data_IF_048529034883
#
_entry.id   IF_048529034883
#
_cell.length_a   1.000
_cell.length_b   1.000
_cell.length_c   1.000
_cell.angle_alpha   90.00
_cell.angle_beta   90.00
_cell.angle_gamma   90.00
#
_symmetry.space_group_name_H-M   'P 1'
#
loop_
_entity.id
_entity.type
_entity.pdbx_description
1 polymer ?
#
# COMPACT_ATOMS: atom_id res chain seq x y z
N UNK A 1 -39.31 44.44 39.10
CA UNK A 1 -38.75 44.55 37.37
C UNK A 1 -37.08 44.23 37.77
N UNK A 2 -36.72 43.46 36.79
CA UNK A 2 -34.72 42.96 36.95
C UNK A 2 -33.92 43.92 36.40
N UNK A 3 -32.66 43.31 36.37
CA UNK A 3 -31.77 43.02 36.83
C UNK A 3 -30.43 43.75 37.11
N UNK A 4 -29.72 43.28 37.96
CA UNK A 4 -28.34 43.13 38.18
C UNK A 4 -27.17 42.33 37.99
N UNK A 5 -26.09 41.82 37.23
CA UNK A 5 -25.16 41.30 37.36
C UNK A 5 -24.78 40.07 38.38
N UNK A 6 -24.12 39.38 37.37
CA UNK A 6 -22.71 38.41 37.90
C UNK A 6 -22.45 36.60 38.25
N UNK A 7 -22.01 36.11 37.89
CA UNK A 7 -20.80 35.14 38.14
C UNK A 7 -20.97 33.17 38.36
N UNK A 8 -20.25 32.75 38.02
CA UNK A 8 -20.00 31.74 39.02
C UNK A 8 -21.05 30.13 38.66
N UNK A 9 -20.29 29.30 37.82
CA UNK A 9 -20.38 27.85 38.06
C UNK A 9 -21.23 26.57 38.24
N UNK A 10 -20.55 25.96 36.88
CA UNK A 10 -21.62 24.26 37.48
C UNK A 10 -22.83 23.69 37.31
N UNK A 11 -23.31 22.91 36.28
CA UNK A 11 -23.18 21.39 36.85
C UNK A 11 -24.24 20.39 34.96
N UNK A 12 -22.95 19.43 34.86
CA UNK A 12 -23.37 18.60 34.16
C UNK A 12 -24.89 18.10 33.48
N UNK A 13 -24.49 17.99 32.25
CA UNK A 13 -25.76 17.65 31.00
C UNK A 13 -24.98 16.99 29.89
N UNK A 14 -24.81 16.03 30.26
CA UNK A 14 -24.49 14.85 28.68
C UNK A 14 -25.89 14.66 28.31
N UNK A 15 -26.26 14.93 26.60
CA UNK A 15 -27.34 13.92 26.09
C UNK A 15 -26.30 14.00 24.86
N UNK A 16 -26.24 12.85 23.98
CA UNK A 16 -26.80 12.63 22.54
C UNK A 16 -26.42 13.16 21.81
N UNK A 17 -25.36 13.14 20.79
CA UNK A 17 -25.11 13.81 19.43
C UNK A 17 -24.99 12.23 18.52
N UNK A 18 -25.48 11.07 18.41
CA UNK A 18 -26.05 9.73 17.77
C UNK A 18 -26.81 9.83 16.80
N UNK A 19 -27.23 10.80 15.82
CA UNK A 19 -27.86 10.96 15.03
C UNK A 19 -27.56 11.64 13.68
N UNK A 20 -26.31 11.88 13.50
CA UNK A 20 -26.30 12.81 12.11
C UNK A 20 -24.81 11.92 10.97
N UNK A 21 -24.61 11.05 11.40
CA UNK A 21 -23.68 10.47 10.62
C UNK A 21 -24.79 9.05 9.11
N UNK A 22 -25.82 9.46 9.05
CA UNK A 22 -26.76 8.22 8.21
C UNK A 22 -26.90 9.08 6.77
N UNK A 23 -27.10 10.26 6.95
CA UNK A 23 -27.81 11.05 5.58
C UNK A 23 -26.64 11.50 4.80
N UNK A 24 -25.52 10.93 4.74
CA UNK A 24 -24.86 11.57 3.88
C UNK A 24 -24.00 10.33 2.72
N UNK A 25 -24.08 9.26 3.02
CA UNK A 25 -24.01 8.18 2.15
C UNK A 25 -24.21 7.78 0.60
N UNK A 26 -25.16 8.70 0.25
CA UNK A 26 -25.60 8.27 -1.03
C UNK A 26 -25.58 9.36 -1.93
N UNK A 27 -24.49 10.38 -2.00
CA UNK A 27 -23.87 10.86 -3.06
C UNK A 27 -22.31 11.23 -3.03
N UNK A 28 -21.67 10.33 -3.20
CA UNK A 28 -20.43 10.04 -3.47
C UNK A 28 -20.06 9.22 -4.39
N UNK A 29 -21.06 8.25 -5.08
CA UNK A 29 -20.44 6.74 -5.59
C UNK A 29 -21.09 6.61 -7.26
N UNK A 30 -20.26 7.45 -7.90
CA UNK A 30 -20.19 7.32 -9.06
C UNK A 30 -19.08 6.46 -9.85
N UNK A 31 -17.89 6.84 -9.05
CA UNK A 31 -16.45 6.10 -9.65
C UNK A 31 -16.24 4.91 -9.55
N UNK A 32 -17.40 3.96 -8.61
CA UNK A 32 -16.61 2.50 -8.09
C UNK A 32 -17.71 2.07 -8.71
N UNK A 33 -18.42 2.38 -9.44
CA UNK A 33 -19.98 1.82 -10.16
C UNK A 33 -19.39 1.06 -11.66
N UNK A 34 -18.27 2.00 -12.09
CA UNK A 34 -17.59 1.13 -13.43
C UNK A 34 -17.53 0.24 -13.74
N UNK A 35 -16.74 -0.48 -12.43
CA UNK A 35 -16.03 -1.95 -12.48
C UNK A 35 -16.77 -2.63 -11.98
N UNK A 36 -17.86 -2.35 -11.31
CA UNK A 36 -18.78 -3.60 -11.11
C UNK A 36 -20.28 -4.43 -11.98
N UNK A 37 -20.15 -3.23 -13.00
CA UNK A 37 -21.35 -3.42 -13.69
C UNK A 37 -21.21 -4.00 -15.48
N UNK A 38 -21.12 -5.88 -15.07
CA UNK A 38 -21.18 -6.74 -15.96
C UNK A 38 -20.72 -8.03 -15.75
N UNK A 39 -22.22 -8.71 -15.19
CA UNK A 39 -21.73 -9.91 -14.89
C UNK A 39 -22.92 -10.81 -15.10
N UNK A 40 -23.39 -11.60 -16.19
CA UNK A 40 -24.29 -12.39 -16.33
C UNK A 40 -24.33 -13.89 -15.69
N UNK A 41 -26.01 -14.33 -15.12
CA UNK A 41 -26.05 -15.00 -14.21
C UNK A 41 -25.78 -16.87 -15.07
N UNK A 42 -24.53 -17.45 -14.25
CA UNK A 42 -24.72 -19.07 -14.26
C UNK A 42 -25.30 -19.52 -12.97
N UNK A 43 -26.17 -20.43 -12.93
CA UNK A 43 -26.63 -21.12 -11.61
C UNK A 43 -25.59 -22.10 -11.12
N UNK A 44 -25.56 -22.70 -9.93
CA UNK A 44 -24.76 -23.09 -9.55
C UNK A 44 -25.76 -24.95 -9.48
N UNK A 45 -25.09 -25.76 -9.45
CA UNK A 45 -25.01 -27.30 -9.33
C UNK A 45 -24.23 -28.19 -8.71
N UNK A 46 -24.28 -28.57 -7.62
CA UNK A 46 -23.84 -29.70 -6.56
C UNK A 46 -22.72 -30.15 -6.46
N UNK A 47 -22.62 -30.42 -5.11
CA UNK A 47 -21.48 -31.26 -4.94
C UNK A 47 -21.23 -32.47 -4.88
N UNK A 48 -19.84 -32.33 -4.90
CA UNK A 48 -19.23 -33.93 -4.52
C UNK A 48 -17.35 -34.26 -4.11
N UNK A 49 -17.64 -34.65 -2.90
CA UNK A 49 -16.42 -35.11 -2.50
C UNK A 49 -16.06 -36.07 -3.40
N UNK A 50 -14.45 -36.14 -3.36
CA UNK A 50 -14.00 -37.18 -3.44
C UNK A 50 -12.10 -37.03 -2.98
N UNK A 51 -11.74 -37.85 -2.13
CA UNK A 51 -10.44 -38.47 -1.78
C UNK A 51 -9.10 -38.30 -2.96
N UNK A 52 -7.58 -37.87 -1.77
CA UNK A 52 -6.32 -38.07 -2.53
C UNK A 52 -6.22 -39.46 -2.97
N UNK A 53 -5.93 -39.60 -3.76
CA UNK A 53 -5.05 -40.33 -4.55
C UNK A 53 -3.92 -40.16 -5.35
N UNK A 54 -2.44 -40.38 -5.04
CA UNK A 54 -0.71 -39.74 -5.71
C UNK A 54 -1.33 -41.22 -7.29
N UNK A 55 -0.91 -40.87 -7.72
CA UNK A 55 0.67 -41.50 -8.52
C UNK A 55 1.12 -40.98 -9.96
N UNK A 56 2.19 -40.97 -10.14
CA UNK A 56 3.46 -41.07 -11.54
C UNK A 56 2.74 -39.86 -12.53
N UNK A 57 4.43 -39.52 -12.64
CA UNK A 57 4.73 -38.94 -14.32
C UNK A 57 4.40 -40.17 -15.32
N UNK A 58 3.59 -39.11 -16.50
CA UNK A 58 3.49 -39.33 -17.62
C UNK A 58 4.18 -38.15 -18.38
N UNK A 59 4.76 -37.92 -19.34
CA UNK A 59 4.95 -36.54 -20.10
C UNK A 59 3.68 -37.07 -21.13
N UNK A 60 3.95 -35.15 -21.05
CA UNK A 60 2.78 -34.33 -22.10
C UNK A 60 3.18 -33.29 -23.10
N UNK A 61 3.42 -33.49 -23.68
CA UNK A 61 3.72 -32.98 -25.36
C UNK A 61 3.67 -31.27 -25.01
N UNK A 62 4.94 -30.63 -24.55
CA UNK A 62 5.15 -28.88 -25.01
C UNK A 62 4.37 -28.52 -25.77
N UNK A 63 3.47 -27.78 -25.67
CA UNK A 63 3.05 -26.70 -26.41
C UNK A 63 3.35 -25.25 -25.91
N UNK A 64 4.95 -25.02 -25.81
CA UNK A 64 4.99 -23.59 -25.53
C UNK A 64 4.20 -22.62 -26.51
N UNK A 65 3.81 -21.81 -26.04
CA UNK A 65 3.38 -19.80 -26.45
C UNK A 65 5.09 -19.80 -26.68
N UNK A 66 5.56 -19.78 -27.66
CA UNK A 66 7.47 -18.84 -28.10
C UNK A 66 6.85 -17.72 -27.61
N UNK A 67 6.86 -16.89 -26.25
CA UNK A 67 7.45 -15.54 -25.96
C UNK A 67 8.80 -15.62 -26.70
N UNK A 68 8.62 -15.38 -28.21
CA UNK A 68 10.34 -14.95 -28.92
C UNK A 68 9.74 -13.43 -29.27
N UNK A 69 10.24 -12.44 -28.26
CA UNK A 69 10.61 -11.22 -28.51
C UNK A 69 11.75 -10.72 -27.28
N UNK A 70 12.87 -10.80 -27.78
CA UNK A 70 14.31 -10.23 -27.01
C UNK A 70 14.26 -8.74 -27.44
N UNK A 71 14.27 -7.93 -27.16
CA UNK A 71 14.59 -6.50 -27.75
C UNK A 71 15.11 -5.62 -26.82
N UNK A 72 16.67 -5.28 -27.87
CA UNK A 72 16.84 -3.84 -27.52
C UNK A 72 16.08 -2.83 -26.23
N UNK A 73 16.33 -2.14 -25.60
CA UNK A 73 15.52 -1.04 -24.43
C UNK A 73 14.21 -0.80 -25.59
N UNK A 74 13.52 -1.21 -24.89
CA UNK A 74 12.16 -1.54 -25.75
C UNK A 74 11.11 -0.75 -24.90
N UNK A 75 10.07 -0.13 -25.67
CA UNK A 75 9.06 -0.10 -24.91
C UNK A 75 8.42 -0.46 -24.08
N UNK A 76 8.23 0.36 -22.88
CA UNK A 76 7.32 -0.37 -21.44
C UNK A 76 6.36 -0.86 -21.47
N UNK A 77 6.18 -2.23 -21.18
CA UNK A 77 5.15 -2.94 -21.78
C UNK A 77 3.96 -2.79 -21.60
N UNK A 78 3.31 -1.90 -20.30
CA UNK A 78 2.15 -1.24 -20.59
C UNK A 78 1.96 -0.25 -21.89
N UNK A 79 2.42 0.05 -22.85
CA UNK A 79 1.76 0.77 -23.82
C UNK A 79 1.54 0.10 -24.98
N UNK A 80 1.82 -0.97 -24.90
CA UNK A 80 1.29 -2.09 -26.28
C UNK A 80 -0.20 -2.76 -25.66
N UNK A 81 -0.44 -2.49 -24.40
CA UNK A 81 -1.94 -3.04 -23.64
C UNK A 81 -2.88 -2.41 -24.68
N UNK A 82 -3.81 -3.03 -24.99
CA UNK A 82 -5.11 -2.08 -24.95
C UNK A 82 -5.79 -1.30 -23.71
N UNK A 83 -6.62 -0.52 -24.05
CA UNK A 83 -7.02 0.60 -22.85
C UNK A 83 -7.61 -0.44 -21.90
N UNK A 84 -8.11 -1.34 -22.42
CA UNK A 84 -9.27 -2.72 -21.25
C UNK A 84 -8.44 -3.13 -20.56
N UNK A 85 -7.39 -3.90 -21.55
CA UNK A 85 -5.96 -4.50 -20.62
C UNK A 85 -5.39 -4.16 -19.58
N UNK A 86 -4.81 -2.81 -19.72
CA UNK A 86 -4.19 -1.60 -18.81
C UNK A 86 -5.22 -1.41 -17.55
N UNK A 87 -6.10 -0.92 -17.71
CA UNK A 87 -7.33 -0.50 -16.97
C UNK A 87 -7.68 -2.04 -15.91
N UNK A 88 -7.58 -3.25 -16.50
CA UNK A 88 -8.08 -4.31 -15.76
C UNK A 88 -6.82 -4.74 -14.61
N UNK A 89 -5.10 -4.13 -15.40
CA UNK A 89 -3.56 -4.18 -14.60
C UNK A 89 -3.69 -3.13 -13.33
N UNK A 90 -4.17 -2.16 -13.54
CA UNK A 90 -4.64 -1.25 -12.65
C UNK A 90 -5.30 -1.16 -11.60
N UNK A 91 -6.54 -2.35 -11.73
CA UNK A 91 -7.67 -2.89 -10.89
C UNK A 91 -7.23 -3.79 -9.68
N UNK A 92 -6.46 -3.60 -8.69
CA UNK A 92 -6.41 -4.64 -7.85
C UNK A 92 -7.14 -5.92 -7.44
N UNK A 93 -8.51 -5.23 -7.24
CA UNK A 93 -9.86 -5.80 -6.76
C UNK A 93 -9.84 -7.42 -7.86
N UNK A 94 -9.56 -6.96 -9.07
CA UNK A 94 -9.71 -7.84 -10.18
C UNK A 94 -9.53 -8.96 -9.96
N UNK A 95 -8.22 -8.92 -9.20
CA UNK A 95 -7.10 -9.71 -9.58
C UNK A 95 -6.95 -11.05 -8.44
N UNK A 96 -7.53 -10.52 -7.35
CA UNK A 96 -7.90 -11.15 -5.92
C UNK A 96 -8.26 -12.82 -6.29
N UNK A 97 -8.09 -13.50 -5.60
CA UNK A 97 -8.43 -15.09 -5.89
C UNK A 97 -9.37 -15.51 -4.47
N UNK A 98 -9.30 -14.19 -3.56
CA UNK A 98 -10.12 -14.61 -2.30
C UNK A 98 -11.58 -14.38 -2.24
N UNK A 99 -11.52 -13.36 -2.62
CA UNK A 99 -12.90 -12.86 -2.68
C UNK A 99 -13.13 -12.14 -4.17
N UNK A 100 -14.49 -11.53 -4.69
CA UNK A 100 -14.81 -11.01 -5.62
C UNK A 100 -14.42 -10.01 -5.10
N UNK A 101 -14.31 -8.78 -6.38
CA UNK A 101 -13.94 -7.60 -6.52
C UNK A 101 -14.55 -6.69 -5.36
N UNK A 102 -15.92 -6.41 -5.73
CA UNK A 102 -16.56 -5.72 -4.57
C UNK A 102 -16.88 -6.09 -3.36
N UNK A 103 -16.86 -7.62 -2.55
CA UNK A 103 -16.77 -8.00 -1.56
C UNK A 103 -15.53 -8.04 -0.92
N UNK A 104 -14.45 -7.84 -1.83
CA UNK A 104 -12.94 -7.65 -1.14
C UNK A 104 -12.38 -6.52 -0.63
N UNK A 105 -13.17 -5.14 -1.82
CA UNK A 105 -13.74 -3.83 -1.22
C UNK A 105 -14.27 -3.43 0.07
N UNK A 106 -14.99 -3.81 0.21
CA UNK A 106 -16.17 -3.86 1.51
C UNK A 106 -15.80 -4.54 2.54
N UNK A 107 -15.40 -5.96 2.50
CA UNK A 107 -14.16 -6.17 3.50
C UNK A 107 -13.19 -5.78 3.96
N UNK A 108 -11.93 -5.33 2.98
CA UNK A 108 -10.84 -4.42 3.52
C UNK A 108 -11.54 -3.11 4.44
N UNK A 109 -12.38 -2.28 4.07
CA UNK A 109 -13.01 -1.47 4.90
C UNK A 109 -13.42 -2.01 6.45
N UNK A 110 -14.29 -2.69 5.92
CA UNK A 110 -15.02 -3.18 7.30
C UNK A 110 -13.89 -3.39 8.09
N UNK A 111 -12.92 -4.49 8.14
CA UNK A 111 -11.75 -4.73 8.61
C UNK A 111 -10.76 -3.05 9.01
N UNK A 112 -10.44 -2.64 8.09
CA UNK A 112 -9.90 -1.08 8.93
C UNK A 112 -10.92 -0.51 9.83
N UNK A 113 -12.04 -0.30 9.57
CA UNK A 113 -13.17 0.40 10.54
C UNK A 113 -12.77 -0.25 12.30
N UNK A 114 -13.11 -1.22 11.60
CA UNK A 114 -13.16 -2.12 13.02
C UNK A 114 -11.83 -2.13 13.63
N UNK A 115 -10.49 -2.17 13.19
CA UNK A 115 -9.24 -2.08 13.92
C UNK A 115 -8.98 -1.04 14.11
N UNK A 116 -9.25 0.25 13.16
CA UNK A 116 -9.41 2.12 14.00
C UNK A 116 -10.40 2.40 15.58
N UNK A 117 -11.74 1.51 15.22
CA UNK A 117 -12.87 1.84 16.57
C UNK A 117 -11.77 0.82 17.72
N UNK A 118 -11.23 -0.53 17.62
CA UNK A 118 -10.58 -0.78 18.36
C UNK A 118 -9.61 -0.17 18.87
N UNK A 119 -8.25 0.15 18.19
CA UNK A 119 -7.26 1.35 18.70
C UNK A 119 -7.67 2.52 19.39
N UNK A 120 -8.63 2.82 18.97
CA UNK A 120 -9.37 4.20 19.48
C UNK A 120 -9.59 3.91 21.09
N UNK A 121 -10.55 2.68 21.36
CA UNK A 121 -11.18 2.65 22.16
C UNK A 121 -9.80 1.66 23.27
N UNK A 122 -8.96 1.14 23.07
CA UNK A 122 -8.02 0.28 24.17
C UNK A 122 -6.68 0.80 24.07
N UNK A 123 -6.24 1.82 23.35
CA UNK A 123 -5.09 2.40 23.23
C UNK A 123 -4.95 3.80 23.76
N UNK A 124 -3.68 4.16 24.60
CA UNK A 124 -3.36 5.72 24.32
C UNK A 124 -3.19 6.31 23.74
N UNK A 125 -3.93 7.41 23.13
CA UNK A 125 -4.31 7.55 21.70
C UNK A 125 -4.22 9.51 22.10
N UNK A 126 -3.27 10.42 21.04
CA UNK A 126 -3.92 11.88 20.96
C UNK A 126 -4.23 11.58 19.12
N UNK A 127 -5.46 12.03 18.84
CA UNK A 127 -6.13 11.98 17.89
C UNK A 127 -6.66 13.06 17.43
N UNK A 128 -6.51 13.23 15.85
CA UNK A 128 -7.03 14.56 15.56
C UNK A 128 -5.90 15.25 15.87
N UNK A 129 -4.55 15.09 15.64
CA UNK A 129 -3.39 16.22 16.07
C UNK A 129 -3.11 16.80 14.35
N UNK A 130 -2.87 18.32 14.53
CA UNK A 130 -2.60 18.88 13.25
C UNK A 130 -1.26 19.21 13.03
N UNK A 131 -1.24 18.79 12.12
CA UNK A 131 -0.09 18.36 11.46
C UNK A 131 0.35 20.16 10.61
N UNK A 132 -0.58 20.41 9.66
CA UNK A 132 -0.54 21.57 9.29
C UNK A 132 -2.60 22.47 9.19
N UNK A 133 -2.42 23.79 8.39
CA UNK A 133 -3.81 24.36 8.39
C UNK A 133 -4.76 23.37 7.54
N UNK A 134 -4.60 22.28 6.92
CA UNK A 134 -5.74 21.64 6.16
C UNK A 134 -6.31 21.11 6.87
N UNK A 135 -7.88 20.58 6.88
CA UNK A 135 -8.48 19.74 6.57
C UNK A 135 -8.04 18.27 7.06
N UNK A 136 -7.52 17.84 5.74
CA UNK A 136 -7.02 16.53 5.23
C UNK A 136 -5.29 16.65 6.60
N UNK A 137 -4.76 17.87 7.30
CA UNK A 137 -3.91 17.74 7.83
C UNK A 137 -3.16 17.23 9.08
N UNK A 138 -3.91 16.14 9.08
CA UNK A 138 -4.31 15.52 10.80
C UNK A 138 -3.99 14.15 10.78
N UNK A 139 -3.11 13.85 11.80
CA UNK A 139 -2.68 12.21 12.01
C UNK A 139 -3.30 11.71 13.92
N UNK A 140 -3.08 10.58 13.75
CA UNK A 140 -3.66 9.93 15.19
C UNK A 140 -2.72 9.27 15.86
N UNK A 141 -2.03 9.40 16.93
CA UNK A 141 -0.82 8.93 17.03
C UNK A 141 -1.16 7.91 18.44
N UNK A 142 -0.78 6.94 18.02
CA UNK A 142 -1.06 5.54 19.30
C UNK A 142 -0.02 5.05 19.93
N UNK A 143 0.28 4.97 21.14
CA UNK A 143 1.48 4.71 22.26
C UNK A 143 1.44 3.49 22.78
N UNK A 144 2.84 2.88 22.91
CA UNK A 144 2.78 1.79 23.79
C UNK A 144 2.42 2.11 25.09
N UNK A 145 2.41 1.31 25.65
CA UNK A 145 1.57 1.19 27.13
C UNK A 145 2.37 1.16 28.42
N UNK A 146 3.48 0.92 27.79
CA UNK A 146 4.89 1.31 28.74
C UNK A 146 5.64 2.36 28.40
N UNK A 147 5.66 3.41 29.15
CA UNK A 147 6.05 4.66 29.24
C UNK A 147 7.85 4.52 28.77
N UNK A 148 8.25 5.00 27.78
CA UNK A 148 9.50 5.44 27.53
C UNK A 148 9.85 6.69 27.48
N UNK A 149 11.09 7.18 27.42
CA UNK A 149 11.58 8.76 27.13
C UNK A 149 11.47 8.82 25.48
N UNK A 150 12.00 7.64 24.86
CA UNK A 150 12.41 7.54 23.40
C UNK A 150 11.64 6.45 22.96
N UNK A 151 10.73 6.98 21.87
CA UNK A 151 10.11 5.19 21.40
C UNK A 151 10.73 5.61 19.81
N UNK A 152 10.40 4.16 19.14
CA UNK A 152 10.57 4.09 17.55
C UNK A 152 8.80 4.62 17.04
N UNK A 153 9.09 5.23 15.87
CA UNK A 153 7.90 5.38 15.18
C UNK A 153 7.43 5.22 14.31
N UNK A 154 6.37 4.10 13.76
CA UNK A 154 5.97 3.53 12.34
C UNK A 154 4.51 4.68 11.92
N UNK A 155 5.09 5.09 10.93
CA UNK A 155 3.80 6.25 10.10
C UNK A 155 3.57 5.34 9.36
N UNK A 156 1.86 5.32 8.99
CA UNK A 156 1.43 4.73 7.64
C UNK A 156 0.73 6.07 6.98
N UNK A 157 0.62 5.46 5.47
CA UNK A 157 0.05 6.44 4.48
C UNK A 157 -1.01 5.22 3.91
N UNK A 158 -2.10 5.55 3.79
CA UNK A 158 -3.29 4.45 3.17
C UNK A 158 -3.41 4.82 1.75
N UNK A 159 -4.09 3.70 1.24
CA UNK A 159 -3.97 3.35 0.47
C UNK A 159 -5.38 4.57 -0.67
N UNK A 160 -5.73 3.96 -1.41
CA UNK A 160 -6.93 4.47 -2.27
C UNK A 160 -6.57 5.33 -3.81
N UNK A 161 -6.05 5.23 -4.55
CA UNK A 161 -5.39 5.77 -5.53
C UNK A 161 -5.25 7.17 -5.46
N UNK A 162 -5.28 7.36 -4.20
CA UNK A 162 -4.94 9.04 -4.18
C UNK A 162 -6.50 9.93 -4.55
N UNK A 163 -7.88 9.08 -3.64
CA UNK A 163 -8.81 9.37 -4.86
C UNK A 163 -9.65 8.66 -3.33
N UNK A 164 -9.69 8.04 -2.28
CA UNK A 164 -10.45 7.28 -1.76
C UNK A 164 -9.47 6.92 -0.14
N UNK A 165 -10.08 6.37 0.75
CA UNK A 165 -9.42 5.68 1.61
C UNK A 165 -9.24 7.03 3.47
N UNK A 166 -8.95 6.72 4.40
CA UNK A 166 -8.85 7.48 5.31
C UNK A 166 -7.87 7.15 6.44
N UNK A 167 -7.25 7.92 7.37
CA UNK A 167 -6.84 7.48 8.63
C UNK A 167 -7.83 7.27 9.44
N UNK A 168 -8.92 7.30 9.61
CA UNK A 168 -10.49 6.63 10.20
C UNK A 168 -10.80 5.47 9.96
N UNK A 169 -9.81 4.46 8.75
CA UNK A 169 -10.05 3.38 8.50
C UNK A 169 -8.51 2.39 7.91
N UNK A 170 -7.37 3.14 8.91
CA UNK A 170 -6.24 2.37 8.21
C UNK A 170 -5.60 2.13 10.05
N UNK A 171 -6.13 2.02 10.76
CA UNK A 171 -5.39 1.52 12.38
C UNK A 171 -4.95 -0.03 11.91
N UNK A 172 -4.25 -0.53 10.60
CA UNK A 172 -4.63 -2.27 10.91
C UNK A 172 -3.42 -2.88 12.01
N UNK A 173 -2.13 -1.56 11.79
CA UNK A 173 -0.96 -2.39 12.41
C UNK A 173 -0.86 -1.85 13.83
N UNK A 174 -2.02 -0.96 14.64
CA UNK A 174 -1.81 -0.12 15.71
C UNK A 174 -1.57 -1.08 16.89
N UNK A 175 -2.27 -2.19 16.70
CA UNK A 175 -2.39 -2.81 18.14
C UNK A 175 -1.40 -4.14 18.10
N UNK A 176 -0.58 -4.60 17.38
CA UNK A 176 0.55 -5.29 17.67
C UNK A 176 1.48 -4.21 17.26
N UNK A 177 1.95 -3.59 16.73
CA UNK A 177 2.49 -2.58 17.05
C UNK A 177 3.01 -2.12 18.46
N UNK A 178 2.12 -1.62 19.24
CA UNK A 178 2.02 -0.58 19.87
C UNK A 178 2.33 -1.72 21.40
N UNK A 179 1.95 -3.09 20.89
CA UNK A 179 2.18 -4.02 21.74
C UNK A 179 3.81 -4.25 21.87
N UNK A 180 4.69 -3.98 20.95
CA UNK A 180 6.06 -4.09 21.12
C UNK A 180 6.83 -2.65 21.33
N UNK A 181 6.16 -1.92 21.85
CA UNK A 181 6.75 -0.56 22.09
C UNK A 181 7.12 0.31 20.89
N UNK A 182 6.44 0.27 20.03
CA UNK A 182 6.30 1.21 19.13
C UNK A 182 5.08 2.02 18.94
N UNK A 183 5.39 3.21 18.86
CA UNK A 183 4.67 4.50 18.61
C UNK A 183 4.39 4.44 17.11
N UNK A 184 2.77 4.92 16.87
CA UNK A 184 2.39 4.21 15.53
C UNK A 184 1.49 5.76 15.27
N UNK A 185 2.04 6.13 13.95
CA UNK A 185 1.18 7.10 13.41
C UNK A 185 -0.03 6.85 11.92
N UNK A 186 -0.96 7.29 12.19
CA UNK A 186 -1.66 6.85 11.22
C UNK A 186 -2.30 8.67 10.56
N UNK A 187 -1.65 8.33 9.05
CA UNK A 187 -1.46 10.84 8.44
C UNK A 187 -2.54 10.30 8.02
N UNK A 188 -3.89 11.14 7.83
CA UNK A 188 -4.19 11.37 7.26
C UNK A 188 -3.84 12.48 6.13
N UNK A 189 -4.31 12.60 4.53
CA UNK A 189 -3.82 13.66 3.47
C UNK A 189 -4.65 14.35 2.43
N UNK A 190 -4.85 15.37 2.42
CA UNK A 190 -6.30 15.53 1.22
C UNK A 190 -6.12 14.52 0.33
N UNK A 191 -7.20 14.31 -0.70
CA UNK A 191 -7.26 13.66 -1.76
C UNK A 191 -7.94 14.14 -2.69
N UNK A 192 -7.95 13.72 -4.13
CA UNK A 192 -8.36 14.14 -5.12
C UNK A 192 -9.75 13.64 -5.87
N UNK A 193 -10.84 14.70 -6.36
CA UNK A 193 -10.08 15.66 -6.70
C UNK A 193 -10.23 16.87 -6.05
N UNK A 194 -9.96 16.86 -4.44
CA UNK A 194 -9.76 18.08 -4.02
C UNK A 194 -8.51 18.46 -3.69
N UNK A 195 -7.37 17.82 -3.10
CA UNK A 195 -6.11 17.76 -3.62
C UNK A 195 -5.38 17.27 -4.41
N UNK A 196 -4.23 18.20 -5.02
CA UNK A 196 -3.43 17.35 -5.91
C UNK A 196 -2.29 16.85 -5.65
N UNK A 197 -1.74 15.90 -6.37
CA UNK A 197 -0.88 14.67 -5.96
C UNK A 197 0.90 15.19 -5.44
N UNK A 198 0.89 16.88 -5.78
CA UNK A 198 1.62 17.48 -5.25
C UNK A 198 1.68 17.61 -3.79
N UNK A 199 0.62 18.14 -3.64
CA UNK A 199 -0.23 18.88 -2.19
C UNK A 199 -0.06 17.41 -1.63
N UNK A 200 0.00 16.46 -2.00
CA UNK A 200 -0.41 15.24 -1.28
C UNK A 200 0.93 14.79 -0.50
N UNK A 201 2.14 14.78 -1.23
CA UNK A 201 3.47 14.63 -1.04
C UNK A 201 4.10 15.38 -0.11
N UNK A 202 3.45 16.67 -0.42
CA UNK A 202 4.16 18.16 0.62
C UNK A 202 3.45 17.71 2.01
N UNK A 203 2.25 17.35 2.33
CA UNK A 203 1.67 17.24 3.33
C UNK A 203 2.18 15.95 3.49
N UNK A 204 2.26 14.66 3.32
CA UNK A 204 2.95 13.43 3.91
C UNK A 204 4.17 13.76 4.58
N UNK A 205 5.38 14.76 3.83
CA UNK A 205 6.67 15.42 3.83
C UNK A 205 6.08 16.18 5.33
N UNK A 206 5.35 16.96 5.29
CA UNK A 206 5.36 17.87 6.71
C UNK A 206 4.89 17.27 7.90
N UNK A 207 3.69 15.79 7.53
CA UNK A 207 3.85 14.90 9.09
C UNK A 207 4.73 14.31 9.77
N UNK A 208 5.52 14.28 8.66
CA UNK A 208 6.93 13.22 9.14
C UNK A 208 8.30 14.50 9.85
N UNK A 209 7.95 15.49 9.00
CA UNK A 209 8.57 16.38 9.93
C UNK A 209 7.94 17.12 11.21
N UNK A 210 6.66 17.00 11.16
CA UNK A 210 6.19 17.20 12.47
C UNK A 210 6.45 16.42 13.42
N UNK A 211 6.38 15.28 13.18
CA UNK A 211 6.80 13.67 14.21
C UNK A 211 8.09 13.65 14.50
N UNK A 212 9.32 14.33 13.78
CA UNK A 212 10.60 14.49 14.14
C UNK A 212 10.64 16.01 15.24
N UNK A 213 9.78 17.27 14.76
CA UNK A 213 10.05 18.10 15.78
C UNK A 213 9.75 18.14 16.95
N UNK A 214 8.32 16.86 17.40
CA UNK A 214 7.78 16.89 18.31
C UNK A 214 8.20 16.05 19.41
N UNK A 215 8.91 14.89 18.67
CA UNK A 215 9.62 14.07 19.36
C UNK A 215 11.49 13.94 18.72
N UNK A 216 12.31 14.86 19.04
CA UNK A 216 13.75 15.12 18.61
C UNK A 216 14.25 13.83 18.66
N UNK A 217 14.21 13.22 19.82
CA UNK A 217 15.01 12.48 20.69
C UNK A 217 14.60 10.70 20.36
N UNK A 218 13.40 10.52 19.10
CA UNK A 218 13.12 9.18 18.71
C UNK A 218 14.05 7.87 18.68
N UNK A 219 13.76 7.06 18.72
CA UNK A 219 14.66 5.94 18.46
C UNK A 219 15.15 5.79 16.38
N UNK A 220 13.79 5.97 16.31
CA UNK A 220 13.59 6.47 14.84
C UNK A 220 12.15 6.26 14.17
N UNK A 221 12.44 6.92 12.96
CA UNK A 221 11.21 6.68 11.72
C UNK A 221 11.02 6.27 10.98
N UNK A 222 9.91 4.94 10.97
CA UNK A 222 9.62 4.24 9.47
C UNK A 222 8.50 4.77 9.03
N UNK A 223 8.36 4.50 7.76
CA UNK A 223 7.54 4.65 7.06
C UNK A 223 6.79 3.92 6.07
N UNK A 224 5.84 3.45 6.54
CA UNK A 224 4.99 2.56 5.83
C UNK A 224 3.33 2.78 4.54
N UNK A 225 3.87 2.24 3.73
CA UNK A 225 2.84 2.67 2.62
C UNK A 225 2.18 1.66 2.10
N UNK A 226 0.41 1.64 1.88
CA UNK A 226 0.25 0.77 0.72
C UNK A 226 -0.30 1.27 -0.23
N UNK A 227 -0.28 0.47 -1.55
CA UNK A 227 -0.52 0.84 -2.66
C UNK A 227 -0.38 2.74 -3.00
N UNK A 228 -1.25 3.73 -3.21
CA UNK A 228 -0.92 4.96 -3.35
C UNK A 228 -0.17 5.50 -2.26
N UNK A 229 -0.52 5.33 -1.21
CA UNK A 229 0.06 5.25 -0.03
C UNK A 229 1.84 4.53 0.22
N UNK A 230 2.69 3.77 -0.36
CA UNK A 230 3.53 3.20 -0.76
C UNK A 230 4.08 4.08 -2.07
N UNK A 231 3.54 4.75 -2.50
CA UNK A 231 3.87 6.28 -3.53
C UNK A 231 4.38 7.34 -2.60
N UNK A 232 3.63 7.75 -1.84
CA UNK A 232 3.75 8.69 -0.97
C UNK A 232 4.93 8.35 -0.05
N UNK A 233 5.40 7.24 0.31
CA UNK A 233 6.17 6.49 1.42
C UNK A 233 7.26 6.75 0.40
N UNK A 234 7.22 6.26 -0.86
CA UNK A 234 8.59 6.01 -1.66
C UNK A 234 8.83 7.15 -1.92
N UNK A 235 8.20 8.62 -2.52
CA UNK A 235 8.58 10.21 -2.48
C UNK A 235 9.32 10.61 -1.43
N UNK A 236 8.89 10.22 -0.10
CA UNK A 236 10.16 10.73 1.06
C UNK A 236 11.58 9.87 1.00
N UNK A 237 12.30 9.19 0.05
CA UNK A 237 13.35 9.14 -0.52
C UNK A 237 13.54 10.39 -1.20
N UNK A 238 13.19 11.13 -1.78
CA UNK A 238 13.47 12.40 -2.92
C UNK A 238 13.69 13.47 -2.09
N UNK A 239 12.51 13.63 -0.89
CA UNK A 239 12.00 14.70 0.03
C UNK A 239 13.33 15.72 0.20
N UNK A 240 13.34 16.69 0.21
CA UNK A 240 14.11 18.18 0.57
C UNK A 240 13.77 18.31 1.99
N UNK A 241 14.23 17.34 2.77
CA UNK A 241 14.35 18.05 4.36
C UNK A 241 15.00 19.00 4.90
N UNK A 242 15.51 19.56 4.41
CA UNK A 242 16.41 20.57 4.93
C UNK A 242 15.26 21.74 4.33
N UNK A 243 14.52 22.25 3.27
CA UNK A 243 13.46 23.03 2.59
C UNK A 243 12.45 23.23 4.11
N UNK A 244 12.29 21.43 4.51
CA UNK A 244 11.23 21.64 5.48
C UNK A 244 11.85 22.10 6.98
N UNK A 245 13.35 22.11 7.42
CA UNK A 245 13.32 22.65 8.82
C UNK A 245 14.02 21.22 9.48
N UNK A 246 14.26 20.26 8.98
CA UNK A 246 14.87 19.07 9.80
C UNK A 246 15.35 18.05 9.26
N UNK A 247 16.02 17.23 9.86
CA UNK A 247 16.88 16.17 9.34
C UNK A 247 16.19 15.28 10.06
N UNK A 248 15.25 14.29 9.43
CA UNK A 248 14.32 13.29 10.31
C UNK A 248 15.34 11.49 10.46
N UNK A 249 15.13 11.57 11.50
CA UNK A 249 15.79 10.43 11.87
C UNK A 249 14.99 9.05 11.20
N UNK A 250 14.98 8.86 9.37
CA UNK A 250 14.62 8.00 9.07
C UNK A 250 15.64 6.60 9.03
N UNK A 251 14.77 5.75 9.77
CA UNK A 251 15.33 4.28 9.91
C UNK A 251 15.05 3.02 8.97
N UNK A 252 13.77 3.18 8.35
CA UNK A 252 13.31 2.68 7.34
C UNK A 252 11.88 3.20 6.55
N UNK A 253 11.92 2.25 5.52
CA UNK A 253 10.74 2.22 4.40
C UNK A 253 9.83 1.10 4.20
N UNK A 254 8.73 0.64 4.43
CA UNK A 254 7.92 -0.68 3.82
C UNK A 254 6.80 -0.09 2.93
N UNK A 255 7.60 -0.56 1.37
CA UNK A 255 6.82 -0.18 0.16
C UNK A 255 5.69 -1.07 0.08
N UNK A 256 4.55 -1.67 0.21
CA UNK A 256 3.60 -2.46 0.12
C UNK A 256 2.60 -2.13 -0.92
N UNK A 257 3.05 -3.23 -2.19
CA UNK A 257 1.96 -3.09 -3.01
C UNK A 257 2.08 -1.75 -3.80
N UNK A 258 3.00 -1.16 -4.09
CA UNK A 258 2.98 0.52 -4.77
C UNK A 258 3.06 0.69 -6.48
N UNK A 259 2.46 1.47 -6.72
CA UNK A 259 2.96 2.28 -8.40
C UNK A 259 3.85 3.46 -8.13
N UNK A 260 4.88 3.25 -8.59
CA UNK A 260 6.24 4.00 -8.67
C UNK A 260 6.46 5.02 -9.53
N UNK A 261 5.84 4.24 -11.01
CA UNK A 261 5.94 4.87 -12.35
C UNK A 261 4.12 5.24 -12.23
N UNK A 262 3.66 6.78 -12.61
CA UNK A 262 2.58 7.33 -12.52
C UNK A 262 2.32 7.48 -14.22
N UNK A 263 2.61 7.36 -15.00
CA UNK A 263 2.66 7.99 -16.10
C UNK A 263 1.79 6.52 -16.87
N UNK A 264 1.35 5.40 -16.87
CA UNK A 264 0.22 4.52 -17.04
C UNK A 264 -1.34 4.55 -15.97
N UNK A 265 -1.39 5.56 -15.47
CA UNK A 265 -2.25 6.09 -14.60
C UNK A 265 -2.87 7.23 -15.22
N UNK A 266 -2.50 8.03 -16.13
CA UNK A 266 -2.72 9.16 -17.16
C UNK A 266 -3.64 8.28 -17.94
N UNK A 267 -3.64 7.05 -18.57
CA UNK A 267 -4.20 6.21 -19.49
C UNK A 267 -5.43 5.47 -18.86
N UNK A 268 -6.09 5.54 -17.53
CA UNK A 268 -6.81 5.00 -16.78
C UNK A 268 -7.84 5.44 -16.20
N UNK A 269 -8.94 5.03 -15.45
CA UNK A 269 -10.03 5.44 -15.25
C UNK A 269 -9.76 6.26 -14.26
N UNK A 270 -8.56 5.93 -13.38
CA UNK A 270 -8.32 6.72 -12.36
C UNK A 270 -7.36 8.66 -12.49
N UNK A 271 -7.35 8.22 -13.46
CA UNK A 271 -6.93 10.21 -13.89
C UNK A 271 -8.44 10.61 -14.03
N UNK A 272 -9.45 10.43 -13.66
CA UNK A 272 -10.24 11.36 -13.97
C UNK A 272 -10.88 11.97 -12.80
N UNK A 273 -10.13 11.85 -11.75
CA UNK A 273 -10.05 12.50 -10.27
C UNK A 273 -8.82 13.03 -10.07
N UNK A 274 -7.73 12.23 -10.66
CA UNK A 274 -6.22 13.21 -10.35
C UNK A 274 -6.34 14.10 -11.73
N UNK A 275 -6.55 13.96 -12.69
CA UNK A 275 -6.13 14.62 -13.72
C UNK A 275 -4.60 15.37 -14.13
N UNK A 276 -3.71 14.12 -14.11
CA UNK A 276 -2.31 14.32 -14.00
C UNK A 276 -2.11 14.29 -15.77
N UNK A 277 -1.23 15.62 -16.01
CA UNK A 277 -0.64 15.52 -16.83
C UNK A 277 0.58 14.72 -17.46
N UNK A 278 1.24 14.85 -18.15
CA UNK A 278 2.63 13.93 -18.30
C UNK A 278 3.50 14.23 -17.24
N UNK A 279 3.53 16.16 -17.37
CA UNK A 279 4.63 16.30 -16.06
C UNK A 279 4.52 16.57 -14.87
N UNK A 280 2.99 15.88 -14.60
CA UNK A 280 2.46 15.89 -12.89
C UNK A 280 3.29 14.32 -12.92
N UNK A 281 2.83 13.51 -13.60
CA UNK A 281 2.79 11.87 -13.59
C UNK A 281 4.74 11.59 -13.72
N UNK A 282 5.39 12.25 -14.15
CA UNK A 282 6.75 12.19 -14.42
C UNK A 282 6.93 12.91 -12.52
N UNK A 283 6.92 14.38 -12.54
CA UNK A 283 7.27 14.86 -11.35
C UNK A 283 6.86 13.98 -10.04
N UNK A 284 5.69 13.07 -10.04
CA UNK A 284 5.30 12.25 -8.74
C UNK A 284 5.75 11.08 -9.28
N UNK A 285 6.45 10.57 -10.40
CA UNK A 285 7.11 8.91 -9.90
C UNK A 285 8.49 8.84 -9.57
N UNK A 286 8.53 8.69 -8.57
CA UNK A 286 10.15 8.11 -7.51
C UNK A 286 10.71 6.99 -8.88
N UNK A 287 9.93 6.00 -9.12
CA UNK A 287 10.79 5.33 -10.11
C UNK A 287 11.63 5.86 -11.53
N UNK A 288 11.22 7.20 -11.99
CA UNK A 288 12.15 7.87 -12.64
C UNK A 288 13.67 8.66 -11.95
N UNK A 289 13.97 8.95 -10.51
CA UNK A 289 14.87 9.67 -9.93
C UNK A 289 15.33 8.98 -8.95
N UNK A 290 14.89 7.66 -7.71
CA UNK A 290 15.36 7.02 -6.96
C UNK A 290 16.70 6.76 -7.16
N UNK A 291 16.91 6.46 -8.25
CA UNK A 291 18.49 5.87 -9.19
C UNK A 291 19.57 6.93 -8.64
N UNK A 292 19.32 8.33 -8.48
CA UNK A 292 19.92 9.44 -9.02
C UNK A 292 20.24 10.33 -7.36
N UNK A 293 19.24 9.69 -6.15
CA UNK A 293 19.27 10.46 -4.94
C UNK A 293 19.91 9.11 -4.02
N UNK A 294 20.50 9.83 -3.14
CA UNK A 294 21.59 9.69 -2.30
C UNK A 294 20.71 9.84 -0.73
N UNK A 295 20.93 8.55 0.09
CA UNK A 295 20.06 8.37 1.17
C UNK A 295 20.90 9.02 2.52
N UNK A 296 19.99 10.11 2.94
CA UNK A 296 20.62 11.32 4.46
C UNK A 296 21.12 10.41 4.79
N UNK A 297 20.64 8.64 5.34
CA UNK A 297 21.26 7.85 6.33
C UNK A 297 21.40 6.75 5.78
N UNK A 298 22.55 6.16 5.05
CA UNK A 298 23.27 4.81 4.71
C UNK A 298 22.64 3.85 5.28
N UNK A 299 22.00 3.99 6.78
CA UNK A 299 22.19 2.90 7.36
C UNK A 299 20.12 2.37 6.61
N UNK A 300 19.25 3.57 6.42
CA UNK A 300 18.08 3.51 5.89
C UNK A 300 17.69 2.18 5.80
N UNK A 301 16.91 1.35 4.95
CA UNK A 301 16.49 0.42 4.53
C UNK A 301 15.00 0.55 3.63
N UNK A 302 15.07 -0.28 2.75
CA UNK A 302 14.12 0.15 2.43
C UNK A 302 13.58 -1.30 1.52
N UNK A 303 12.70 -1.83 2.05
CA UNK A 303 11.87 -3.13 1.73
C UNK A 303 10.28 -2.59 0.86
N UNK A 304 10.53 -3.38 -0.01
CA UNK A 304 9.42 -3.69 -1.45
C UNK A 304 8.87 -4.65 -1.20
N UNK A 305 7.53 -4.81 -1.08
CA UNK A 305 6.39 -5.95 -1.19
C UNK A 305 5.60 -5.76 -1.72
N UNK A 306 5.14 -7.38 -2.36
CA UNK A 306 3.94 -7.32 -3.34
C UNK A 306 3.39 -8.66 -3.09
N UNK A 307 1.95 -8.73 -3.30
CA UNK A 307 1.21 -9.59 -3.28
C UNK A 307 1.21 -11.05 -4.19
N UNK A 308 1.17 -12.11 -3.40
CA UNK A 308 1.66 -13.20 -5.24
C UNK A 308 0.17 -12.84 -5.77
N UNK A 309 -1.08 -12.61 -5.44
CA UNK A 309 -2.23 -12.42 -6.37
C UNK A 309 -2.51 -10.42 -6.42
N UNK A 310 -1.33 -9.84 -6.94
CA UNK A 310 -1.43 -8.56 -7.43
C UNK A 310 -1.44 -8.94 -8.90
N UNK A 311 -1.77 -7.80 -8.92
CA UNK A 311 -1.57 -8.04 -10.93
C UNK A 311 -0.26 -7.40 -11.43
N UNK A 312 0.07 -7.89 -12.72
CA UNK A 312 1.20 -8.28 -13.32
C UNK A 312 2.26 -6.84 -13.12
N UNK A 313 1.51 -5.85 -13.34
CA UNK A 313 2.00 -4.27 -13.04
C UNK A 313 2.53 -3.81 -11.73
N UNK A 314 1.76 -4.23 -10.92
CA UNK A 314 2.07 -4.05 -9.44
C UNK A 314 3.51 -4.77 -9.14
N UNK A 315 3.49 -6.02 -9.73
CA UNK A 315 4.88 -7.20 -9.67
C UNK A 315 5.93 -6.03 -10.49
N UNK A 316 5.60 -5.99 -12.13
CA UNK A 316 6.38 -5.14 -12.52
C UNK A 316 6.64 -3.53 -11.85
N UNK A 317 5.74 -3.07 -11.37
CA UNK A 317 6.42 -1.90 -10.62
C UNK A 317 7.71 -2.13 -9.81
N UNK A 318 6.39 -2.90 -8.59
CA UNK A 318 7.65 -3.12 -7.34
C UNK A 318 8.91 -3.42 -7.69
N UNK A 319 9.02 -4.64 -8.60
CA UNK A 319 10.54 -4.82 -8.65
C UNK A 319 11.33 -3.92 -9.75
N UNK A 320 10.86 -3.59 -10.51
CA UNK A 320 11.77 -2.16 -11.00
C UNK A 320 11.78 -0.97 -10.58
N UNK A 321 11.18 -0.69 -9.38
CA UNK A 321 11.39 0.03 -8.35
C UNK A 321 12.59 -0.31 -7.72
N UNK A 322 12.44 -1.30 -6.91
CA UNK A 322 13.40 -2.55 -6.53
C UNK A 322 15.33 -1.99 -7.02
N UNK A 323 15.09 -2.31 -8.46
CA UNK A 323 15.97 -2.31 -9.27
C UNK A 323 16.65 -1.04 -9.31
N UNK A 324 16.00 0.10 -9.45
CA UNK A 324 16.54 1.20 -9.68
C UNK A 324 16.99 1.61 -7.92
N UNK A 325 16.30 1.26 -6.47
CA UNK A 325 17.07 1.54 -5.47
C UNK A 325 18.22 0.83 -5.70
N UNK A 326 18.46 -0.89 -5.86
CA UNK A 326 19.60 -1.00 -5.90
C UNK A 326 20.70 -0.42 -6.87
N UNK A 327 20.17 0.20 -8.07
CA UNK A 327 21.47 1.11 -8.61
C UNK A 327 21.70 2.01 -7.85
N UNK A 328 21.00 3.14 -7.25
CA UNK A 328 21.13 3.94 -6.25
C UNK A 328 21.64 3.76 -5.07
N UNK A 329 22.49 2.35 -4.75
CA UNK A 329 23.22 1.84 -3.85
C UNK A 329 22.51 2.01 -2.16
N UNK A 330 20.76 2.06 -2.57
CA UNK A 330 20.15 2.35 -1.17
C UNK A 330 20.07 0.47 -0.68
N UNK A 331 20.19 0.42 0.58
CA UNK A 331 19.82 -0.58 1.27
C UNK A 331 18.67 -1.25 0.94
N UNK A 332 18.41 -1.89 -0.18
CA UNK A 332 17.11 -2.24 -0.58
C UNK A 332 16.88 -4.06 -0.38
N UNK A 333 15.89 -4.39 -0.15
CA UNK A 333 15.24 -5.92 0.02
C UNK A 333 13.92 -6.09 -0.84
N UNK A 334 13.65 -6.77 -1.60
CA UNK A 334 12.51 -7.16 -2.41
C UNK A 334 11.69 -9.02 -1.76
N UNK A 335 10.54 -8.52 -1.85
CA UNK A 335 9.50 -9.67 -1.04
C UNK A 335 8.19 -9.89 -1.57
N UNK A 336 8.06 -11.02 -2.43
CA UNK A 336 6.97 -11.56 -2.83
C UNK A 336 5.80 -12.32 -1.60
N UNK A 337 5.24 -12.22 -1.20
CA UNK A 337 4.08 -12.38 -0.16
C UNK A 337 3.28 -13.38 -0.91
N UNK A 338 3.26 -14.88 -0.07
CA UNK A 338 2.33 -16.14 -0.66
C UNK A 338 1.57 -16.21 -0.18
N UNK A 339 0.74 -16.47 -1.24
CA UNK A 339 -1.15 -16.46 -1.00
C UNK A 339 -1.69 -15.43 -0.36
N UNK A 340 -1.64 -14.37 -0.96
CA UNK A 340 -1.86 -12.89 -0.81
C UNK A 340 -1.97 -12.22 -1.67
N UNK A 341 -3.01 -11.65 -1.34
CA UNK A 341 -3.67 -10.22 -2.56
C UNK A 341 -3.54 -9.27 -2.16
N UNK A 342 -3.77 -7.87 -2.80
CA UNK A 342 -3.58 -6.46 -2.75
C UNK A 342 -4.24 -5.79 -1.42
N UNK A 343 -5.53 -6.65 -0.98
CA UNK A 343 -5.65 -5.96 0.31
C UNK A 343 -5.34 -6.96 1.35
N UNK A 344 -5.48 -8.09 1.24
CA UNK A 344 -5.33 -8.76 2.39
C UNK A 344 -3.86 -8.72 2.85
N UNK A 345 -2.74 -7.85 2.22
CA UNK A 345 -1.57 -7.98 2.97
C UNK A 345 -1.43 -6.97 3.97
N UNK A 346 -2.69 -5.92 4.00
CA UNK A 346 -2.89 -4.89 5.07
C UNK A 346 -3.69 -5.47 5.91
N UNK A 347 -5.03 -5.89 5.58
CA UNK A 347 -5.15 -6.73 6.59
C UNK A 347 -4.79 -7.79 7.83
N UNK A 348 -3.80 -8.48 7.02
CA UNK A 348 -2.80 -9.36 8.04
C UNK A 348 -1.97 -8.70 9.05
N UNK A 349 -1.64 -7.29 8.66
CA UNK A 349 -0.90 -6.27 10.23
C UNK A 349 -2.00 -6.44 10.60
N UNK A 350 -2.96 -6.53 11.10
CA UNK A 350 -3.54 -7.33 12.00
C UNK A 350 -3.36 -8.44 13.47
N UNK A 351 -2.84 -9.07 12.73
CA UNK A 351 -2.11 -10.01 13.57
C UNK A 351 -0.90 -9.78 14.15
N UNK A 352 -0.65 -10.18 15.01
CA UNK A 352 0.83 -9.85 15.73
C UNK A 352 1.74 -11.18 15.30
N UNK A 353 1.89 -12.10 14.72
CA UNK A 353 2.77 -12.70 13.90
C UNK A 353 2.77 -12.52 12.90
N UNK A 354 2.53 -11.96 12.19
CA UNK A 354 2.65 -10.98 10.36
C UNK A 354 3.73 -10.81 10.26
N UNK A 355 4.58 -11.08 9.28
CA UNK A 355 6.27 -10.78 8.97
C UNK A 355 6.49 -9.47 9.10
N UNK A 356 5.45 -8.36 8.63
CA UNK A 356 5.46 -6.82 8.66
C UNK A 356 5.44 -6.23 9.92
N UNK A 357 4.44 -6.82 10.77
CA UNK A 357 4.54 -6.92 12.36
C UNK A 357 5.19 -7.02 13.27
N UNK A 358 6.70 -7.68 13.14
CA UNK A 358 7.21 -8.95 14.03
C UNK A 358 8.63 -7.46 14.26
N UNK A 359 8.66 -7.31 15.29
CA UNK A 359 9.97 -6.11 15.15
C UNK A 359 11.07 -7.26 16.15
N UNK A 360 12.38 -7.71 15.02
CA UNK A 360 13.41 -8.23 15.61
C UNK A 360 14.15 -7.16 17.13
N UNK A 361 15.63 -7.90 17.75
CA UNK A 361 15.95 -7.17 18.73
C UNK A 361 17.02 -6.61 18.07
N UNK A 362 17.30 -6.88 16.71
CA UNK A 362 18.20 -5.83 15.57
C UNK A 362 16.68 -4.91 15.12
N UNK A 363 16.86 -4.22 14.71
CA UNK A 363 16.19 -3.22 13.55
C UNK A 363 15.79 -3.85 12.39
N UNK A 364 14.68 -4.76 12.38
CA UNK A 364 13.84 -5.08 11.38
C UNK A 364 14.78 -6.10 10.14
N UNK A 365 15.30 -6.87 10.85
CA UNK A 365 16.35 -7.92 9.71
C UNK A 365 15.10 -8.63 9.35
N UNK A 366 14.89 -9.07 7.83
CA UNK A 366 14.18 -9.94 7.56
C UNK A 366 14.98 -11.15 7.43
N UNK A 367 13.97 -12.66 8.37
CA UNK A 367 13.92 -13.35 8.50
C UNK A 367 14.51 -14.61 7.57
N UNK A 368 15.82 -15.20 7.77
CA UNK A 368 16.25 -15.95 7.24
C UNK A 368 15.35 -17.25 6.67
N UNK A 369 15.17 -17.36 5.50
CA UNK A 369 14.32 -18.69 4.84
C UNK A 369 13.44 -18.89 3.90
N UNK A 370 13.23 -17.33 3.27
CA UNK A 370 12.57 -17.16 2.01
C UNK A 370 13.05 -16.54 0.74
N UNK A 371 12.54 -16.67 -0.02
CA UNK A 371 12.89 -16.01 -1.65
C UNK A 371 13.00 -14.26 -1.69
N UNK A 372 14.67 -14.22 -0.54
CA UNK A 372 14.73 -12.66 -0.10
C UNK A 372 16.18 -12.57 -1.22
N UNK A 373 15.46 -11.42 -1.58
CA UNK A 373 16.58 -10.86 -2.73
C UNK A 373 16.72 -9.50 -1.78
N UNK A 374 18.65 -9.18 -1.68
CA UNK A 374 19.63 -8.18 -1.35
C UNK A 374 20.14 -7.66 -2.78
N UNK A 375 20.26 -6.17 -2.75
CA UNK A 375 20.83 -5.85 -3.85
C UNK A 375 22.36 -6.36 -4.47
N UNK A 376 22.88 -6.94 -3.25
CA UNK A 376 23.99 -7.85 -3.13
C UNK A 376 23.37 -8.82 -4.53
N UNK A 377 22.88 -9.62 -4.17
CA UNK A 377 22.47 -10.99 -4.77
C UNK A 377 21.51 -10.73 -6.30
N UNK A 378 21.17 -9.36 -6.83
CA UNK A 378 20.46 -9.04 -7.83
C UNK A 378 21.84 -8.47 -8.95
N UNK A 379 22.78 -7.93 -8.04
CA UNK A 379 24.14 -7.12 -9.27
C UNK A 379 24.98 -8.94 -9.50
N UNK A 380 25.10 -9.81 -8.51
CA UNK A 380 26.07 -10.52 -8.71
C UNK A 380 25.17 -11.68 -9.74
N UNK A 381 24.04 -11.37 -9.69
CA UNK A 381 23.29 -12.46 -10.58
C UNK A 381 22.74 -11.62 -12.18
N UNK A 382 22.99 -10.10 -12.68
CA UNK A 382 22.92 -9.55 -13.30
C UNK A 382 24.49 -9.68 -13.93
N UNK A 383 25.51 -9.63 -13.07
CA UNK A 383 26.90 -9.73 -13.39
C UNK A 383 27.63 -11.51 -14.36
N UNK A 384 26.52 -12.18 -13.99
CA UNK A 384 26.18 -13.90 -14.65
C UNK A 384 25.93 -14.13 -15.85
N UNK A 385 25.00 -13.27 -15.89
CA UNK A 385 24.10 -13.48 -17.02
C UNK A 385 23.85 -12.46 -18.12
N UNK A 386 24.07 -12.49 -19.52
CA UNK A 386 24.10 -11.86 -20.57
C UNK A 386 22.92 -11.71 -21.02
N UNK A 387 21.84 -11.76 -20.27
CA UNK A 387 20.43 -11.91 -20.63
C UNK A 387 19.62 -11.34 -19.41
N UNK A 388 18.92 -10.40 -19.06
CA UNK A 388 18.05 -9.39 -18.05
C UNK A 388 16.87 -10.89 -17.77
N UNK A 389 16.82 -11.04 -16.76
CA UNK A 389 15.77 -12.55 -16.10
C UNK A 389 14.70 -11.58 -16.23
N UNK A 390 13.51 -11.60 -16.54
CA UNK A 390 12.25 -11.78 -15.53
C UNK A 390 12.18 -12.72 -15.35
N UNK A 391 11.09 -12.76 -13.91
CA UNK A 391 10.53 -14.18 -13.91
C UNK A 391 9.18 -13.95 -14.71
N UNK A 392 9.26 -15.12 -15.33
CA UNK A 392 7.93 -15.37 -15.86
C UNK A 392 6.76 -15.79 -14.83
N UNK A 393 5.91 -14.86 -14.84
CA UNK A 393 4.21 -14.91 -14.31
C UNK A 393 3.58 -16.17 -15.17
N UNK A 394 3.39 -17.34 -14.44
CA UNK A 394 2.41 -17.78 -14.87
C UNK A 394 1.31 -17.88 -13.87
N UNK A 395 0.25 -17.42 -14.57
CA UNK A 395 -1.64 -17.06 -14.00
C UNK A 395 -1.41 -18.81 -14.33
N UNK A 396 -2.20 -20.02 -13.72
CA UNK A 396 -2.25 -21.00 -14.05
C UNK A 396 -3.80 -20.72 -14.52
N UNK A 397 -4.53 -20.57 -15.33
CA UNK A 397 -5.99 -20.27 -15.83
C UNK A 397 -6.53 -21.66 -15.93
N UNK A 398 -7.12 -22.75 -15.18
CA UNK A 398 -7.54 -23.70 -15.19
C UNK A 398 -8.69 -24.00 -16.66
N UNK A 399 -8.29 -23.75 -17.64
CA UNK A 399 -8.57 -23.76 -18.93
C UNK A 399 -9.57 -25.41 -19.08
N UNK A 400 -11.10 -25.60 -18.55
CA UNK A 400 -12.16 -27.12 -18.80
C UNK A 400 -13.01 -26.48 -19.52
N UNK A 401 -12.95 -26.84 -20.86
CA UNK A 401 -13.76 -27.47 -21.58
C UNK A 401 -13.93 -27.09 -23.12
N UNK A 402 -13.21 -27.89 -24.20
CA UNK A 402 -13.71 -28.02 -25.30
C UNK A 402 -13.76 -29.33 -26.02
N UNK A 403 -14.57 -30.44 -25.13
CA UNK A 403 -14.54 -31.33 -26.05
C UNK A 403 -15.20 -31.31 -27.08
N UNK A 404 -14.80 -31.78 -28.35
CA UNK A 404 -15.11 -32.16 -29.53
C UNK A 404 -16.48 -33.21 -29.71
N UNK A 405 -17.47 -32.62 -30.14
CA UNK A 405 -18.36 -33.20 -30.82
C UNK A 405 -17.52 -34.13 -32.25
N UNK A 406 -17.72 -35.18 -32.50
CA UNK A 406 -17.58 -36.12 -33.39
C UNK A 406 -17.83 -37.55 -33.22
N UNK A 407 -19.13 -37.76 -33.48
CA UNK A 407 -19.99 -38.98 -34.83
C UNK A 407 -19.73 -39.98 -33.79
N UNK A 408 -21.17 -40.69 -34.05
CA UNK A 408 -21.55 -41.84 -33.72
C UNK A 408 -22.09 -42.17 -32.57
#
# INVERSE_FOLDING_TARGET
MCAEAAAVASVFGILDHQALVLSNLEATDTSHQLCAARGERVRPSQAGLWQYKGVTRTSAVDTAMAISDVGLPGEVPWKKMSAEELENQYCPSQWGVRLRAEEALRTYSQIGIEATRRARATRKSLLHVPYGDGEGEKLDIYFPDEAAEALPFFLFFHGGYWQSGSKDESAFMVDPLTAQGVAVVIVAYDIAPKGTLDQMVDQVTRSVAFVQKQYPSNEGIYLCGHSAGAHLAAMMLLANWTKHGVTPNLKGFFLVSGVFDLEPIMYTSQNVALQLTLEDAQRNSPQLKVAQAQPVDPTCRVLVVVGQFDSPEFHRQSWEFYQNLCQGEWKASFEQLHDVDHFEIVENLTQKDNMLTQVGPHPWQPFRGRQHRSCRSLLDAQTRSSRPAWPTWRNSVSTKNTKKISQM
#
